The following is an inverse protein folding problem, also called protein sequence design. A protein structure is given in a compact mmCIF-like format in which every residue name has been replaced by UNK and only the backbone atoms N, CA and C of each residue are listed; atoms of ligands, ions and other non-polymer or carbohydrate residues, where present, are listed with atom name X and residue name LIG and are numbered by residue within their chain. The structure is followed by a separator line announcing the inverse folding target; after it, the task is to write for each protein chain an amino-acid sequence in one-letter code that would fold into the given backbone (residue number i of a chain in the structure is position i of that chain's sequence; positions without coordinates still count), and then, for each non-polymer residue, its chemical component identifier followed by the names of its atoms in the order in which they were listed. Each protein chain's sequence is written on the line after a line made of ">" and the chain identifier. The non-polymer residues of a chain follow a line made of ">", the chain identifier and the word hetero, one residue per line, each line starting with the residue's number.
data_IF_550220040552
#
_entry.id   IF_550220040552
#
_cell.length_a   1.000
_cell.length_b   1.000
_cell.length_c   1.000
_cell.angle_alpha   90.00
_cell.angle_beta   90.00
_cell.angle_gamma   90.00
#
_symmetry.space_group_name_H-M   'P 1'
#
loop_
_entity.id
_entity.type
_entity.pdbx_description
1 polymer ?
#
# COMPACT_ATOMS: atom_id res chain seq x y z
N UNK A 1 -15.64 33.26 -6.53
CA UNK A 1 -15.45 31.96 -7.80
C UNK A 1 -14.24 31.11 -6.72
N UNK A 2 -15.43 29.89 -6.95
CA UNK A 2 -15.13 28.52 -6.21
C UNK A 2 -13.70 28.03 -7.06
N UNK A 3 -12.93 27.29 -5.84
CA UNK A 3 -11.97 26.49 -6.66
C UNK A 3 -12.94 25.38 -7.93
N UNK A 4 -11.49 24.78 -8.82
CA UNK A 4 -12.15 23.69 -9.20
C UNK A 4 -11.69 22.58 -8.25
N UNK A 5 -12.20 21.27 -8.34
CA UNK A 5 -12.03 19.88 -7.85
C UNK A 5 -10.89 19.66 -7.84
N UNK A 6 -9.95 19.09 -6.62
CA UNK A 6 -8.72 18.67 -6.90
C UNK A 6 -8.82 17.46 -8.47
N UNK A 7 -7.98 16.81 -9.64
CA UNK A 7 -7.83 16.26 -9.94
C UNK A 7 -7.96 14.49 -9.26
N UNK A 8 -8.76 13.78 -10.01
CA UNK A 8 -8.62 12.30 -9.24
C UNK A 8 -7.15 11.40 -8.82
N UNK A 9 -6.88 10.70 -7.92
CA UNK A 9 -5.69 10.42 -7.88
C UNK A 9 -5.45 9.30 -8.72
N UNK A 10 -4.19 9.13 -9.12
CA UNK A 10 -3.35 8.17 -10.42
C UNK A 10 -2.31 7.28 -9.93
N UNK A 11 -1.48 7.65 -8.28
CA UNK A 11 -1.03 6.45 -7.87
C UNK A 11 -1.70 5.97 -7.14
N UNK A 12 -1.40 4.56 -6.49
CA UNK A 12 -1.65 3.65 -5.24
C UNK A 12 -0.42 3.41 -4.80
N UNK A 13 -0.09 3.59 -3.05
CA UNK A 13 0.25 3.39 -1.98
C UNK A 13 0.15 2.22 -1.29
N UNK A 14 0.76 1.16 -1.73
CA UNK A 14 0.28 -0.29 -0.72
C UNK A 14 1.07 -0.88 0.04
N UNK A 15 1.47 -1.50 1.46
CA UNK A 15 2.10 -1.40 1.89
C UNK A 15 1.57 -1.55 3.49
N UNK A 16 2.93 -2.11 3.96
CA UNK A 16 2.46 -2.35 6.22
C UNK A 16 2.79 -1.33 6.72
N UNK A 17 2.86 -1.54 7.68
CA UNK A 17 2.71 -0.48 9.15
C UNK A 17 3.46 0.40 8.23
N UNK A 18 4.82 0.39 7.97
CA UNK A 18 5.70 1.21 7.49
C UNK A 18 5.07 2.45 6.65
N UNK A 19 4.54 1.97 5.90
CA UNK A 19 3.17 3.77 5.00
C UNK A 19 2.55 4.66 5.65
N UNK A 20 2.19 3.57 6.91
CA UNK A 20 0.92 4.49 7.45
C UNK A 20 1.22 6.06 7.87
N UNK A 21 1.98 6.92 7.53
CA UNK A 21 2.46 8.17 7.67
C UNK A 21 2.82 8.48 6.24
N UNK A 22 3.04 7.82 5.01
CA UNK A 22 3.30 8.13 3.98
C UNK A 22 2.39 9.06 3.27
N UNK A 23 2.29 10.07 2.56
CA UNK A 23 1.74 11.44 2.34
C UNK A 23 2.03 11.67 0.73
N UNK A 24 1.25 11.63 0.29
CA UNK A 24 1.69 11.63 -1.58
C UNK A 24 0.37 12.53 -2.38
N UNK A 25 1.09 13.94 -3.00
CA UNK A 25 -0.58 14.05 -3.19
C UNK A 25 -1.21 13.62 -4.64
N UNK A 26 -2.52 13.66 -5.23
CA UNK A 26 -2.87 12.40 -5.97
C UNK A 26 -2.70 10.69 -6.00
N UNK A 27 -2.20 10.45 -4.52
CA UNK A 27 -2.38 9.19 -4.44
C UNK A 27 -3.28 8.98 -3.34
N UNK A 28 -3.65 7.49 -3.19
CA UNK A 28 -4.20 6.62 -2.26
C UNK A 28 -3.33 5.90 -1.26
N UNK A 29 -3.79 5.29 -0.38
CA UNK A 29 -2.78 5.11 0.23
C UNK A 29 -3.20 3.92 1.25
N UNK A 30 -3.26 2.62 1.14
CA UNK A 30 -3.67 1.67 1.88
C UNK A 30 -2.51 0.77 2.73
N UNK A 31 -3.02 0.93 3.61
CA UNK A 31 -1.53 0.22 5.05
C UNK A 31 -2.26 -0.80 5.44
N UNK A 32 -1.94 -1.73 5.55
CA UNK A 32 -2.10 -3.15 5.99
C UNK A 32 -1.18 -3.54 7.34
N UNK A 33 -1.29 -3.14 8.23
CA UNK A 33 -0.18 -3.48 9.50
C UNK A 33 -0.18 -4.97 9.68
N UNK A 34 1.47 -5.27 9.79
CA UNK A 34 1.42 -6.78 9.74
C UNK A 34 1.25 -7.61 8.73
N UNK A 35 1.07 -6.94 7.14
CA UNK A 35 0.94 -7.86 6.30
C UNK A 35 2.06 -8.12 5.75
N UNK A 36 2.21 -9.89 5.53
CA UNK A 36 3.19 -9.98 4.65
C UNK A 36 3.14 -9.71 2.82
N UNK A 37 4.31 -9.83 2.09
CA UNK A 37 4.71 -9.67 0.84
C UNK A 37 3.26 -10.92 0.25
N UNK A 38 2.76 -11.79 0.53
CA UNK A 38 1.58 -12.69 -0.09
C UNK A 38 0.01 -11.96 0.14
N UNK A 39 -0.30 -11.05 1.05
CA UNK A 39 -1.51 -10.24 1.99
C UNK A 39 -1.55 -9.36 1.07
N UNK A 40 -0.27 -8.40 0.41
CA UNK A 40 -0.28 -7.39 -0.13
C UNK A 40 -0.42 -7.68 -1.33
N UNK A 41 0.05 -8.50 -2.06
CA UNK A 41 -0.14 -9.30 -3.22
C UNK A 41 -1.23 -9.32 -3.55
N UNK A 42 -2.17 -10.00 -2.56
CA UNK A 42 -3.42 -10.36 -2.37
C UNK A 42 -4.78 -9.14 -2.65
N UNK A 43 -4.32 -8.10 -2.28
CA UNK A 43 -5.07 -6.68 -2.05
C UNK A 43 -5.18 -6.42 -3.47
N UNK A 44 -3.59 -6.46 -4.19
CA UNK A 44 -3.61 -5.51 -5.24
C UNK A 44 -4.75 -5.79 -6.46
N UNK A 45 -5.57 -6.85 -6.81
CA UNK A 45 -6.39 -6.54 -7.73
C UNK A 45 -7.92 -6.19 -7.42
N UNK A 46 -8.09 -6.58 -6.16
CA UNK A 46 -8.94 -5.76 -5.81
C UNK A 46 -9.15 -3.86 -5.75
N UNK A 47 -7.78 -4.11 -5.38
CA UNK A 47 -7.90 -2.44 -5.92
C UNK A 47 -7.87 -1.58 -7.06
N UNK A 48 -6.75 -2.48 -7.92
CA UNK A 48 -6.93 -1.92 -9.09
C UNK A 48 -8.57 -1.42 -9.47
N UNK A 49 -9.22 -2.59 -9.50
CA UNK A 49 -10.72 -2.66 -9.70
C UNK A 49 -11.55 -1.47 -9.13
N UNK A 50 -11.01 -1.24 -7.74
CA UNK A 50 -12.04 -0.18 -7.32
C UNK A 50 -11.54 1.36 -7.72
N UNK A 51 -10.08 1.41 -7.79
CA UNK A 51 -9.84 2.85 -8.61
C UNK A 51 -9.20 2.82 -9.83
N UNK A 52 -10.28 2.89 -10.93
CA UNK A 52 -10.09 2.47 -12.16
C UNK A 52 -9.56 4.25 -13.02
N UNK A 53 -9.12 4.84 -11.80
CA UNK A 53 -8.12 5.87 -12.18
C UNK A 53 -6.49 6.30 -11.77
N UNK A 54 -6.23 5.00 -11.10
CA UNK A 54 -5.02 4.52 -11.24
C UNK A 54 -4.53 4.28 -12.21
N UNK A 55 -3.00 4.39 -12.34
CA UNK A 55 -2.12 4.60 -13.42
C UNK A 55 -0.61 3.87 -13.02
N UNK A 56 -0.34 3.76 -12.04
CA UNK A 56 0.99 3.74 -11.10
C UNK A 56 0.57 3.11 -9.17
N UNK A 57 1.46 1.82 -9.40
CA UNK A 57 1.38 1.26 -7.96
C UNK A 57 2.74 1.34 -7.74
N UNK A 58 3.05 1.77 -5.85
CA UNK A 58 3.97 1.56 -5.20
C UNK A 58 3.71 0.57 -3.93
N UNK A 59 5.08 0.02 -3.92
CA UNK A 59 4.57 -1.37 -3.22
C UNK A 59 5.68 -1.01 -2.09
N UNK A 60 5.12 -1.15 -0.83
CA UNK A 60 6.43 -1.25 0.30
C UNK A 60 5.80 -2.78 1.37
N UNK A 61 6.51 -3.70 1.12
CA UNK A 61 6.62 -5.20 1.94
C UNK A 61 8.05 -5.75 2.09
N UNK A 62 7.27 -6.88 3.10
CA UNK A 62 8.57 -7.60 3.22
C UNK A 62 9.31 -7.29 4.54
N UNK A 63 8.84 -6.24 5.40
CA UNK A 63 9.67 -6.71 6.80
C UNK A 63 9.05 -7.37 7.76
N UNK A 64 7.35 -7.53 7.34
CA UNK A 64 7.22 -8.35 8.33
C UNK A 64 7.37 -10.10 7.93
N UNK A 65 7.82 -10.30 6.38
CA UNK A 65 7.87 -11.93 6.11
C UNK A 65 9.67 -12.07 6.87
N UNK A 66 10.39 -11.30 6.97
CA UNK A 66 11.93 -11.28 6.98
C UNK A 66 11.79 -11.58 8.50
N UNK A 67 10.69 -10.85 9.26
CA UNK A 67 10.36 -11.31 11.00
C UNK A 67 9.69 -12.09 11.00
N UNK A 68 9.41 -12.84 10.61
CA UNK A 68 8.72 -14.18 10.90
C UNK A 68 9.71 -14.77 10.64
N UNK A 69 10.69 -14.79 9.56
CA UNK A 69 11.55 -15.92 9.50
C UNK A 69 13.11 -15.54 10.74
N UNK A 70 13.01 -14.38 11.41
CA UNK A 70 14.16 -14.33 12.45
C UNK A 70 13.06 -15.13 13.37
N UNK A 71 12.00 -15.37 13.68
CA UNK A 71 11.39 -16.06 14.68
C UNK A 71 11.82 -17.94 15.30
N UNK A 72 12.31 -18.68 14.24
CA UNK A 72 12.61 -19.56 14.60
C UNK A 72 14.00 -19.31 14.51
N UNK A 73 15.07 -19.32 15.90
CA UNK A 73 16.16 -19.50 16.23
C UNK A 73 15.92 -19.58 17.66
N UNK A 74 15.18 -19.89 18.72
CA UNK A 74 15.50 -20.27 20.33
C UNK A 74 15.94 -21.69 20.34
N UNK A 75 17.05 -22.45 20.84
CA UNK A 75 17.69 -23.36 20.65
C UNK A 75 16.97 -24.60 20.91
#
# INVERSE_FOLDING_TARGET
>A
PTLPPPPPPTTLIVGDSIIRNVRMRGALTFCYPGATVLDIAGHIPDLIQKHTTVSRIIIHAGTNDIRMQQSELLF
#
